data_IF_935432219205
#
_entry.id   IF_935432219205
#
_cell.length_a   1.000
_cell.length_b   1.000
_cell.length_c   1.000
_cell.angle_alpha   90.00
_cell.angle_beta   90.00
_cell.angle_gamma   90.00
#
_symmetry.space_group_name_H-M   'P 1'
#
loop_
_entity.id
_entity.type
_entity.pdbx_description
1 polymer ?
#
# COMPACT_ATOMS: atom_id res chain seq x y z
N UNK A 1 -54.66 -58.45 23.83
CA UNK A 1 -55.01 -58.05 22.92
C UNK A 1 -53.49 -57.68 22.04
N UNK A 2 -53.00 -57.20 21.07
CA UNK A 2 -52.41 -57.39 20.21
C UNK A 2 -51.20 -55.97 21.05
N UNK A 3 -49.78 -55.45 20.84
CA UNK A 3 -48.78 -56.39 19.62
C UNK A 3 -47.67 -55.51 20.02
N UNK A 4 -45.94 -56.21 19.63
CA UNK A 4 -44.94 -55.29 19.30
C UNK A 4 -43.94 -54.63 20.28
N UNK A 5 -42.79 -54.85 20.60
CA UNK A 5 -41.65 -53.84 20.80
C UNK A 5 -41.25 -52.68 19.99
N UNK A 6 -40.54 -52.03 21.27
CA UNK A 6 -38.91 -51.58 20.15
C UNK A 6 -38.50 -50.95 21.97
N UNK A 7 -36.99 -51.29 21.13
CA UNK A 7 -35.50 -51.11 21.85
C UNK A 7 -35.59 -49.64 22.06
N UNK A 8 -34.59 -49.04 22.91
CA UNK A 8 -33.86 -48.36 22.76
C UNK A 8 -33.81 -46.89 23.03
N UNK A 9 -33.51 -45.96 23.91
CA UNK A 9 -32.51 -44.58 23.58
C UNK A 9 -31.95 -44.36 25.27
N UNK A 10 -30.50 -44.69 24.94
CA UNK A 10 -29.60 -44.12 26.06
C UNK A 10 -29.57 -42.58 26.39
N UNK A 11 -29.82 -42.23 27.24
CA UNK A 11 -29.58 -40.70 27.78
C UNK A 11 -28.28 -41.08 29.00
N UNK A 12 -27.20 -40.21 28.59
CA UNK A 12 -26.16 -40.41 29.52
C UNK A 12 -26.04 -38.85 29.19
N UNK A 13 -26.03 -38.43 30.83
CA UNK A 13 -26.02 -37.04 30.87
C UNK A 13 -24.62 -37.17 31.94
N UNK A 14 -23.90 -35.76 30.70
CA UNK A 14 -22.05 -35.72 31.25
C UNK A 14 -22.45 -33.83 31.32
N UNK A 15 -22.17 -33.40 32.51
CA UNK A 15 -22.13 -31.98 33.15
C UNK A 15 -19.95 -32.16 32.38
N UNK A 16 -19.96 -31.04 32.33
CA UNK A 16 -18.87 -30.75 31.80
C UNK A 16 -18.38 -28.96 31.77
N UNK A 17 -18.04 -28.21 32.47
CA UNK A 17 -16.87 -26.99 33.05
C UNK A 17 -17.11 -25.88 31.41
N UNK A 18 -17.08 -24.91 31.20
CA UNK A 18 -17.45 -23.30 30.29
C UNK A 18 -14.99 -23.49 31.07
N UNK A 19 -14.60 -23.65 29.66
CA UNK A 19 -13.52 -23.13 29.25
C UNK A 19 -13.79 -22.30 27.79
N UNK A 20 -13.59 -20.84 28.40
CA UNK A 20 -12.81 -19.91 27.33
C UNK A 20 -11.82 -20.26 26.17
N UNK A 21 -11.93 -20.62 25.33
CA UNK A 21 -10.63 -20.67 24.70
C UNK A 21 -10.26 -19.42 23.83
N UNK A 22 -9.78 -17.94 24.48
CA UNK A 22 -8.94 -17.46 23.81
C UNK A 22 -8.02 -17.74 22.37
N UNK A 23 -8.33 -18.24 21.14
CA UNK A 23 -7.34 -18.34 20.07
C UNK A 23 -6.95 -17.09 20.13
N UNK A 24 -5.88 -16.56 20.52
CA UNK A 24 -5.23 -15.16 20.17
C UNK A 24 -4.69 -15.78 18.44
N UNK A 25 -4.75 -14.87 18.09
CA UNK A 25 -4.01 -15.11 16.41
C UNK A 25 -2.66 -14.61 17.20
N UNK A 26 -1.40 -15.66 17.38
CA UNK A 26 -0.06 -14.45 17.15
C UNK A 26 0.18 -13.92 16.30
N UNK A 27 -0.14 -12.65 16.19
CA UNK A 27 0.55 -11.88 15.43
C UNK A 27 1.87 -11.27 15.38
N UNK A 28 2.94 -12.47 15.25
CA UNK A 28 3.92 -12.27 15.00
C UNK A 28 4.30 -10.69 14.11
N UNK A 29 4.44 -9.46 14.59
CA UNK A 29 4.97 -8.70 13.84
C UNK A 29 5.84 -9.13 12.69
N UNK A 30 6.25 -9.04 11.25
CA UNK A 30 7.52 -9.18 10.98
C UNK A 30 8.72 -8.02 11.00
N UNK A 31 10.02 -8.39 11.18
CA UNK A 31 10.80 -7.55 11.69
C UNK A 31 10.34 -6.67 10.36
N UNK A 32 10.97 -5.29 10.95
CA UNK A 32 10.71 -4.30 9.61
C UNK A 32 11.80 -4.69 8.91
N UNK A 33 11.45 -4.06 7.86
CA UNK A 33 12.93 -4.24 6.65
C UNK A 33 14.22 -3.82 7.53
N UNK A 34 15.03 -4.83 6.86
CA UNK A 34 16.64 -3.73 7.13
C UNK A 34 16.81 -3.71 6.09
N UNK A 35 16.27 -2.29 4.93
CA UNK A 35 17.11 -1.47 4.05
C UNK A 35 18.69 -1.41 4.26
N UNK A 36 18.94 -1.45 3.43
CA UNK A 36 20.30 -0.83 3.30
C UNK A 36 20.84 0.72 3.78
N UNK A 37 19.10 1.16 4.25
CA UNK A 37 18.70 2.48 4.75
C UNK A 37 20.26 3.49 5.30
N UNK A 38 21.00 3.96 4.66
CA UNK A 38 22.58 5.00 4.72
C UNK A 38 21.79 5.85 5.59
N UNK A 39 22.77 5.77 6.92
CA UNK A 39 22.77 6.90 7.82
C UNK A 39 22.59 8.36 7.45
N UNK A 40 21.46 8.61 7.54
CA UNK A 40 21.45 10.45 7.12
C UNK A 40 21.98 11.36 7.33
N UNK A 41 22.36 12.41 6.88
CA UNK A 41 22.27 13.81 7.16
C UNK A 41 21.52 14.57 6.68
N UNK A 42 20.65 14.13 5.93
CA UNK A 42 19.54 15.02 5.15
C UNK A 42 18.50 15.10 6.02
N UNK A 43 17.93 16.87 5.77
CA UNK A 43 16.61 16.84 6.67
C UNK A 43 15.60 16.67 5.86
N UNK A 44 14.39 16.90 6.55
CA UNK A 44 13.37 16.47 5.42
C UNK A 44 13.11 17.98 4.75
N UNK A 45 13.48 19.06 4.82
CA UNK A 45 13.61 20.21 3.58
C UNK A 45 14.19 19.80 2.77
N UNK A 46 15.53 19.05 3.04
CA UNK A 46 16.19 18.35 2.11
C UNK A 46 16.12 17.39 0.96
N UNK A 47 14.57 16.21 1.45
CA UNK A 47 13.77 15.08 0.84
C UNK A 47 12.64 15.76 0.35
N UNK A 48 11.93 16.22 0.78
CA UNK A 48 10.36 16.52 0.70
C UNK A 48 10.23 17.74 0.58
N UNK A 49 11.05 19.05 0.83
CA UNK A 49 11.19 20.72 0.64
C UNK A 49 11.64 20.67 -1.13
N UNK A 50 12.79 20.61 -0.95
CA UNK A 50 13.84 20.60 -1.91
C UNK A 50 14.17 19.46 -2.77
N UNK A 51 13.62 18.11 -2.09
CA UNK A 51 13.37 16.76 -3.13
C UNK A 51 12.21 17.23 -4.51
N UNK A 52 12.87 17.14 -5.47
CA UNK A 52 11.64 16.99 -6.37
C UNK A 52 10.01 15.97 -5.83
N UNK A 53 8.93 16.28 -6.46
CA UNK A 53 7.84 16.13 -6.23
C UNK A 53 7.71 14.15 -5.72
N UNK A 54 7.29 14.24 -4.27
CA UNK A 54 6.78 13.61 -3.74
C UNK A 54 6.13 12.41 -4.35
N UNK A 55 5.75 10.84 -4.54
CA UNK A 55 5.20 10.28 -5.40
C UNK A 55 4.25 9.61 -4.33
N UNK A 56 5.03 8.88 -2.93
CA UNK A 56 4.63 8.11 -2.37
C UNK A 56 5.23 7.93 -0.80
N UNK A 57 4.61 7.76 0.25
CA UNK A 57 5.04 7.06 1.48
C UNK A 57 4.69 5.81 1.65
N UNK A 58 5.41 5.24 2.98
CA UNK A 58 4.79 4.22 3.30
C UNK A 58 5.39 3.69 4.95
N UNK A 59 5.01 3.51 5.81
CA UNK A 59 5.29 3.46 7.56
C UNK A 59 5.78 1.86 7.75
N UNK A 60 6.67 2.07 8.07
CA UNK A 60 7.34 0.60 8.36
C UNK A 60 6.37 -0.02 9.39
N UNK A 61 5.99 -1.52 9.39
CA UNK A 61 5.33 -2.09 10.52
C UNK A 61 5.33 -1.71 12.28
N UNK A 62 6.56 -1.43 12.68
CA UNK A 62 7.14 -0.56 14.03
C UNK A 62 6.15 0.46 13.98
N UNK A 63 5.82 0.96 13.43
CA UNK A 63 5.70 2.42 13.22
C UNK A 63 7.19 3.67 13.23
N UNK A 64 8.30 3.13 13.12
CA UNK A 64 9.58 3.85 13.50
C UNK A 64 10.28 4.64 12.26
N UNK A 65 9.36 4.49 11.22
CA UNK A 65 10.21 4.56 9.91
C UNK A 65 9.19 5.17 8.88
N UNK A 66 9.54 5.89 8.25
CA UNK A 66 8.82 6.05 7.07
C UNK A 66 9.59 6.16 5.96
N UNK A 67 9.14 5.40 4.43
CA UNK A 67 9.95 5.55 3.54
C UNK A 67 9.49 6.97 2.47
N UNK A 68 9.87 7.43 1.43
CA UNK A 68 9.42 8.38 0.76
C UNK A 68 10.16 7.94 -0.67
N UNK A 69 9.65 7.74 -1.67
CA UNK A 69 10.05 8.28 -3.41
C UNK A 69 9.50 9.40 -3.75
N UNK A 70 10.41 10.08 -4.42
CA UNK A 70 10.35 11.17 -5.16
C UNK A 70 11.43 11.16 -6.44
N UNK A 71 11.23 12.41 -7.35
CA UNK A 71 12.29 12.18 -8.25
C UNK A 71 13.77 12.10 -8.40
N UNK A 72 14.05 11.90 -7.13
CA UNK A 72 15.58 12.22 -6.62
C UNK A 72 15.82 10.75 -5.87
N UNK A 73 15.01 9.64 -5.49
CA UNK A 73 15.31 8.60 -5.20
C UNK A 73 14.34 8.48 -3.59
N UNK A 74 14.39 7.19 -3.20
CA UNK A 74 13.90 6.33 -2.71
C UNK A 74 14.32 6.68 -1.07
N UNK A 75 14.04 7.47 -0.06
CA UNK A 75 14.44 7.71 1.28
C UNK A 75 14.01 7.14 2.33
N UNK A 76 14.53 7.20 3.29
CA UNK A 76 13.68 6.45 4.87
C UNK A 76 14.10 7.36 6.21
N UNK A 77 13.30 7.72 6.97
CA UNK A 77 14.14 8.41 7.66
C UNK A 77 14.78 7.52 8.89
N UNK A 78 15.16 7.96 9.16
CA UNK A 78 16.58 7.62 10.45
C UNK A 78 16.44 7.63 11.98
N UNK A 79 15.14 8.81 12.10
CA UNK A 79 14.96 9.23 13.56
C UNK A 79 15.69 10.52 13.84
N UNK A 80 15.13 11.16 15.11
CA UNK A 80 15.35 12.23 15.30
C UNK A 80 15.58 13.29 14.09
N UNK A 81 14.61 13.60 13.37
CA UNK A 81 14.51 14.06 12.26
C UNK A 81 15.18 14.29 10.80
N UNK A 82 16.33 13.27 10.83
CA UNK A 82 17.17 12.61 9.97
C UNK A 82 16.39 11.83 8.95
N UNK A 83 17.32 11.76 7.67
CA UNK A 83 16.73 11.28 6.31
C UNK A 83 17.71 10.26 5.69
N UNK A 84 17.88 9.62 5.18
CA UNK A 84 18.84 8.75 4.51
C UNK A 84 18.37 8.25 3.16
N UNK A 85 19.29 7.97 1.66
CA UNK A 85 19.03 6.92 0.86
C UNK A 85 18.36 5.64 1.30
N UNK A 86 17.61 5.08 0.89
CA UNK A 86 17.39 3.47 0.97
C UNK A 86 18.70 2.45 0.92
N UNK A 87 19.11 2.80 -0.63
CA UNK A 87 20.19 2.55 -1.34
C UNK A 87 20.85 3.54 -2.43
N UNK A 88 22.10 3.61 -2.09
CA UNK A 88 23.14 4.60 -3.65
C UNK A 88 22.78 4.16 -4.71
N UNK A 89 22.19 2.63 -5.08
CA UNK A 89 21.92 2.76 -6.32
C UNK A 89 20.61 3.23 -6.57
N UNK A 90 19.81 3.82 -5.54
CA UNK A 90 18.70 4.17 -5.94
C UNK A 90 18.46 6.07 -5.62
N UNK A 91 19.97 6.42 -5.90
CA UNK A 91 20.23 7.52 -5.61
C UNK A 91 20.11 8.09 -6.79
N UNK A 92 19.04 9.79 -7.09
CA UNK A 92 19.00 9.83 -8.39
C UNK A 92 18.11 9.16 -9.34
N UNK A 93 17.43 7.91 -8.98
CA UNK A 93 16.45 7.21 -10.15
C UNK A 93 15.07 7.72 -9.36
N UNK A 94 14.18 8.23 -10.61
CA UNK A 94 12.88 8.83 -10.45
C UNK A 94 11.98 7.24 -9.64
N UNK A 95 11.73 7.38 -8.52
CA UNK A 95 11.08 6.46 -7.87
C UNK A 95 9.55 6.28 -7.32
N UNK A 96 8.64 6.15 -8.39
CA UNK A 96 6.98 6.14 -8.59
C UNK A 96 6.41 5.80 -7.49
N UNK A 97 7.18 4.80 -7.15
CA UNK A 97 6.63 3.26 -6.58
C UNK A 97 7.84 2.25 -5.99
N UNK A 98 7.12 1.62 -4.81
CA UNK A 98 7.75 0.38 -4.49
C UNK A 98 6.69 -0.43 -3.84
N UNK A 99 7.12 -1.74 -3.39
CA UNK A 99 6.66 -2.77 -3.05
C UNK A 99 7.35 -3.73 -1.61
N UNK A 100 6.90 -3.82 -0.80
CA UNK A 100 7.45 -5.08 0.12
C UNK A 100 7.15 -6.21 0.34
N UNK A 101 7.97 -7.61 -0.11
CA UNK A 101 6.85 -8.65 -0.15
C UNK A 101 6.77 -8.61 1.48
N UNK A 102 5.36 -9.32 1.77
CA UNK A 102 4.87 -9.23 3.30
C UNK A 102 5.57 -10.26 3.99
N UNK A 103 5.72 -11.61 3.05
CA UNK A 103 6.16 -12.79 3.49
C UNK A 103 7.88 -12.94 3.28
N UNK A 104 8.66 -12.04 2.95
CA UNK A 104 10.19 -11.79 2.96
C UNK A 104 10.14 -10.56 2.95
N UNK A 105 10.33 -9.96 4.02
CA UNK A 105 10.66 -7.89 4.03
C UNK A 105 12.04 -7.61 3.57
N UNK A 106 13.34 -8.76 3.74
CA UNK A 106 14.37 -8.16 2.40
C UNK A 106 13.91 -8.03 0.45
N UNK A 107 12.56 -8.44 0.30
CA UNK A 107 12.50 -8.80 -1.23
C UNK A 107 11.76 -7.03 -1.11
N UNK A 108 12.32 -6.50 -1.74
CA UNK A 108 11.85 -5.28 -2.32
C UNK A 108 11.36 -4.67 -3.42
N UNK A 109 10.41 -4.49 -4.19
CA UNK A 109 10.83 -3.61 -5.78
C UNK A 109 10.45 -2.56 -5.45
N UNK A 110 10.95 -2.07 -6.73
CA UNK A 110 10.99 -0.30 -6.79
C UNK A 110 10.85 0.24 -8.24
N UNK A 111 10.23 0.83 -8.25
CA UNK A 111 9.60 0.98 -9.87
C UNK A 111 9.51 2.89 -10.18
N UNK A 112 9.96 2.64 -11.57
CA UNK A 112 10.13 4.73 -12.00
C UNK A 112 10.50 3.98 -13.64
N UNK A 113 11.04 5.25 -14.21
CA UNK A 113 11.20 6.02 -15.23
C UNK A 113 11.98 4.97 -16.15
N UNK A 114 13.00 4.17 -15.21
CA UNK A 114 13.89 2.84 -15.42
C UNK A 114 13.62 1.74 -15.56
N UNK A 115 12.46 1.72 -15.14
CA UNK A 115 11.60 0.78 -14.88
C UNK A 115 11.68 -0.13 -13.47
N UNK A 116 11.49 -1.33 -13.91
CA UNK A 116 11.25 -1.93 -12.37
C UNK A 116 12.32 -3.08 -11.95
N UNK A 117 13.09 -2.29 -10.77
CA UNK A 117 14.29 -3.58 -10.01
C UNK A 117 13.81 -4.04 -8.55
N UNK A 118 14.51 -4.70 -8.26
CA UNK A 118 14.45 -5.93 -7.52
C UNK A 118 15.33 -6.11 -6.65
N UNK A 119 15.46 -5.88 -5.31
CA UNK A 119 16.53 -6.55 -3.95
C UNK A 119 15.97 -7.41 -3.57
N UNK A 120 16.42 -8.31 -2.84
CA UNK A 120 16.33 -9.57 -2.13
C UNK A 120 17.43 -9.45 -0.65
N UNK A 121 18.12 -8.68 -0.70
CA UNK A 121 19.04 -8.16 0.85
C UNK A 121 18.54 -7.16 1.35
N UNK A 122 17.47 -6.40 1.06
CA UNK A 122 17.07 -5.42 1.77
C UNK A 122 17.49 -4.59 1.26
N UNK A 123 17.40 -3.91 -0.05
CA UNK A 123 17.96 -2.76 -0.70
C UNK A 123 19.47 -2.63 -0.53
N UNK A 124 20.54 -3.82 -0.33
CA UNK A 124 22.15 -3.57 -0.58
C UNK A 124 21.93 -3.52 -1.74
N UNK A 125 21.31 -4.69 -3.17
CA UNK A 125 21.81 -4.80 -4.03
C UNK A 125 20.57 -4.99 -5.30
N UNK A 126 20.51 -4.08 -6.01
CA UNK A 126 19.19 -4.78 -7.15
C UNK A 126 19.63 -4.66 -8.62
N UNK A 127 18.47 -5.72 -8.99
CA UNK A 127 19.02 -6.35 -10.64
C UNK A 127 17.42 -5.78 -10.98
N UNK A 128 17.30 -5.48 -12.21
CA UNK A 128 16.34 -5.23 -13.22
C UNK A 128 15.80 -6.42 -13.44
N UNK A 129 13.81 -5.68 -13.86
CA UNK A 129 12.91 -6.66 -13.99
C UNK A 129 12.39 -5.99 -15.14
N UNK A 130 12.45 -6.52 -15.93
CA UNK A 130 11.47 -5.47 -17.14
C UNK A 130 11.14 -6.87 -18.00
N UNK A 131 11.65 -8.06 -18.39
CA UNK A 131 10.97 -8.78 -19.25
C UNK A 131 9.89 -8.57 -19.90
N UNK A 132 8.93 -8.07 -20.63
CA UNK A 132 7.79 -8.07 -21.61
C UNK A 132 7.02 -6.32 -21.18
N UNK A 133 7.88 -5.95 -20.25
CA UNK A 133 7.93 -4.36 -20.21
C UNK A 133 8.21 -3.62 -21.68
N UNK A 134 7.85 -2.20 -21.66
CA UNK A 134 8.24 -1.57 -23.42
C UNK A 134 9.28 -1.03 -22.52
N UNK A 135 10.40 -0.54 -23.66
CA UNK A 135 11.61 0.02 -23.50
C UNK A 135 11.80 1.20 -24.18
N UNK A 136 12.06 2.43 -23.39
CA UNK A 136 11.90 2.79 -21.83
C UNK A 136 10.71 2.44 -21.81
N UNK A 137 10.23 2.06 -19.97
CA UNK A 137 9.43 1.90 -19.20
C UNK A 137 8.88 3.08 -18.59
N UNK A 138 8.46 3.94 -18.99
CA UNK A 138 7.98 5.08 -17.72
C UNK A 138 6.90 4.80 -17.18
N UNK A 139 7.16 4.43 -15.65
CA UNK A 139 6.42 3.54 -14.45
C UNK A 139 5.95 4.89 -14.02
N UNK A 140 4.68 5.13 -13.62
CA UNK A 140 4.18 6.44 -13.24
C UNK A 140 3.12 6.12 -12.10
N UNK A 141 3.29 4.70 -11.72
CA UNK A 141 2.65 4.02 -10.36
C UNK A 141 2.85 2.77 -10.43
N UNK A 142 3.01 1.99 -9.13
CA UNK A 142 3.01 0.62 -8.58
C UNK A 142 2.51 0.16 -7.25
N UNK A 143 2.12 -1.18 -7.53
CA UNK A 143 1.50 -1.74 -6.60
C UNK A 143 1.59 -3.43 -6.74
N UNK A 144 1.44 -3.76 -5.30
CA UNK A 144 1.66 -4.91 -5.12
C UNK A 144 0.30 -6.36 -3.78
N UNK A 145 0.43 -7.37 -4.42
CA UNK A 145 -0.46 -7.87 -3.44
C UNK A 145 0.43 -9.32 -3.42
N UNK A 146 0.22 -9.91 -2.35
CA UNK A 146 0.62 -11.33 -2.05
C UNK A 146 -0.80 -12.00 -1.83
N UNK A 147 -1.18 -13.16 -2.56
CA UNK A 147 -2.25 -13.81 -2.50
C UNK A 147 -1.61 -15.32 -2.28
N UNK A 148 -1.58 -16.18 -1.22
CA UNK A 148 -1.10 -17.76 -0.56
C UNK A 148 0.79 -17.37 -1.64
N UNK A 149 0.79 -18.34 -2.08
CA UNK A 149 2.21 -18.08 -2.74
C UNK A 149 2.65 -17.25 -3.98
N UNK A 150 1.31 -16.92 -4.28
CA UNK A 150 2.27 -16.19 -5.43
C UNK A 150 1.69 -14.52 -5.16
N UNK A 151 3.02 -14.00 -5.79
CA UNK A 151 3.18 -12.42 -5.88
C UNK A 151 3.22 -11.93 -6.94
N UNK A 152 1.82 -11.00 -7.05
CA UNK A 152 1.35 -9.95 -8.32
C UNK A 152 2.05 -8.81 -8.13
N UNK A 153 1.82 -8.14 -8.92
CA UNK A 153 3.02 -6.71 -9.30
C UNK A 153 1.81 -6.24 -10.41
N UNK A 154 1.71 -4.91 -10.48
CA UNK A 154 1.13 -3.99 -11.12
C UNK A 154 1.89 -2.52 -11.46
N UNK A 155 2.07 -2.24 -12.69
CA UNK A 155 2.85 -0.99 -13.21
C UNK A 155 2.32 -0.55 -14.07
N UNK A 156 1.82 0.83 -13.47
CA UNK A 156 0.71 1.81 -14.79
C UNK A 156 2.33 2.27 -15.88
N UNK A 157 2.19 1.67 -16.62
CA UNK A 157 3.03 2.51 -17.86
C UNK A 157 2.34 3.83 -18.79
N UNK A 158 3.04 5.03 -18.65
CA UNK A 158 2.42 5.86 -19.60
C UNK A 158 2.27 5.79 -20.95
N UNK A 159 1.13 6.30 -21.02
CA UNK A 159 0.71 6.38 -22.59
C UNK A 159 0.17 4.77 -22.56
N UNK A 160 0.48 3.84 -22.47
CA UNK A 160 0.16 1.79 -23.11
C UNK A 160 -1.10 2.10 -21.63
N UNK A 161 -0.80 1.56 -20.24
CA UNK A 161 -2.11 0.88 -19.51
C UNK A 161 -1.42 0.45 -18.07
N UNK A 162 -2.00 -0.27 -17.60
CA UNK A 162 -1.75 -1.36 -16.69
C UNK A 162 -0.80 -2.76 -17.23
N UNK A 163 0.54 -2.76 -16.75
CA UNK A 163 1.42 -4.12 -17.06
C UNK A 163 0.80 -4.93 -15.24
N UNK A 164 1.24 -6.09 -15.75
CA UNK A 164 0.98 -7.53 -14.58
C UNK A 164 2.00 -8.07 -14.45
N UNK A 165 2.27 -8.82 -13.65
CA UNK A 165 3.18 -9.74 -13.11
C UNK A 165 2.56 -10.82 -12.78
N UNK A 166 2.37 -11.86 -12.65
CA UNK A 166 2.16 -13.20 -11.58
C UNK A 166 3.68 -13.78 -10.89
N UNK A 167 4.61 -13.39 -11.34
CA UNK A 167 5.82 -14.27 -10.62
C UNK A 167 6.70 -13.37 -10.43
N UNK A 168 6.36 -12.74 -9.87
CA UNK A 168 7.45 -11.49 -9.04
C UNK A 168 8.08 -10.15 -10.00
N UNK A 169 8.04 -9.99 -10.21
CA UNK A 169 8.10 -8.74 -12.26
C UNK A 169 9.41 -9.85 -12.85
N UNK A 170 9.22 -11.27 -13.09
CA UNK A 170 10.08 -11.72 -13.54
C UNK A 170 9.48 -11.71 -15.50
N UNK A 171 8.46 -11.81 -15.18
CA UNK A 171 7.78 -11.33 -16.34
C UNK A 171 6.28 -10.69 -16.15
N UNK A 172 6.03 -9.54 -17.17
CA UNK A 172 4.92 -8.79 -17.54
C UNK A 172 4.32 -8.62 -18.81
N UNK A 173 2.93 -8.54 -18.69
CA UNK A 173 2.07 -8.72 -19.50
C UNK A 173 1.23 -7.18 -19.65
N UNK A 174 1.41 -6.69 -20.79
CA UNK A 174 -0.08 -5.83 -20.95
C UNK A 174 -1.40 -6.27 -19.90
N UNK A 175 -1.76 -5.64 -18.79
CA UNK A 175 -3.42 -6.58 -18.53
C UNK A 175 -4.45 -5.26 -18.70
N UNK A 176 -4.36 -4.27 -18.86
CA UNK A 176 -5.36 -3.59 -19.53
C UNK A 176 -4.76 -2.23 -20.07
N UNK A 177 -5.26 -2.00 -20.94
CA UNK A 177 -5.04 -0.85 -21.41
C UNK A 177 -6.07 0.43 -21.25
N UNK A 178 -5.21 1.85 -20.79
CA UNK A 178 -5.48 2.55 -19.53
C UNK A 178 -4.56 4.15 -20.83
N UNK A 179 -5.80 5.17 -21.50
CA UNK A 179 -5.22 6.00 -21.83
C UNK A 179 -5.69 7.07 -21.21
N UNK A 180 -5.24 7.30 -19.57
CA UNK A 180 -4.92 8.61 -18.67
C UNK A 180 -4.45 8.67 -17.86
N UNK A 181 -3.67 9.69 -17.39
CA UNK A 181 -3.47 10.10 -16.51
C UNK A 181 -3.37 8.92 -15.09
N UNK A 182 -2.58 8.55 -14.64
CA UNK A 182 -2.84 8.02 -13.19
C UNK A 182 -2.08 8.62 -12.22
N UNK A 183 -2.08 8.70 -10.62
CA UNK A 183 -1.80 9.15 -9.87
C UNK A 183 -1.31 8.49 -8.76
N UNK A 184 -2.23 7.60 -8.73
CA UNK A 184 -1.84 6.41 -7.37
C UNK A 184 -3.07 5.36 -7.95
N UNK A 185 -2.21 3.89 -7.41
CA UNK A 185 -3.24 3.26 -7.59
C UNK A 185 -2.42 2.08 -6.43
N UNK A 186 -3.52 1.25 -5.75
CA UNK A 186 -3.45 0.32 -4.45
C UNK A 186 -4.78 -0.83 -4.75
N UNK A 187 -3.71 -1.94 -4.43
CA UNK A 187 -4.78 -3.00 -4.37
C UNK A 187 -6.14 -3.53 -3.15
N UNK A 188 -6.77 -3.90 -3.64
CA UNK A 188 -7.64 -4.02 -2.24
C UNK A 188 -7.87 -5.57 -2.40
N UNK A 189 -7.55 -6.03 -1.51
CA UNK A 189 -7.71 -7.84 -1.00
C UNK A 189 -8.45 -8.30 -0.35
N UNK A 190 -9.59 -7.71 0.00
CA UNK A 190 -10.87 -7.91 0.14
C UNK A 190 -11.73 -8.11 -0.79
N UNK A 191 -11.68 -7.02 -1.54
CA UNK A 191 -12.85 -6.99 -2.62
C UNK A 191 -11.78 -7.74 -4.01
N UNK A 192 -10.37 -7.88 -3.93
CA UNK A 192 -9.67 -8.61 -4.69
C UNK A 192 -9.70 -7.44 -5.73
N UNK A 193 -9.57 -6.30 -5.92
CA UNK A 193 -9.85 -5.33 -7.07
C UNK A 193 -8.61 -3.98 -6.82
N UNK A 194 -7.80 -3.62 -8.16
CA UNK A 194 -7.28 -2.62 -8.25
C UNK A 194 -7.85 -1.98 -8.07
N UNK A 195 -7.60 -0.56 -7.23
CA UNK A 195 -8.68 1.42 -7.31
C UNK A 195 -7.26 1.81 -7.91
N UNK A 196 -7.70 3.10 -8.90
CA UNK A 196 -6.69 3.49 -9.62
C UNK A 196 -7.01 4.80 -10.00
N UNK A 197 -6.58 5.75 -9.06
CA UNK A 197 -7.12 7.04 -8.99
C UNK A 197 -6.46 7.84 -10.50
N UNK A 198 -7.00 8.15 -11.71
CA UNK A 198 -6.76 8.71 -12.39
C UNK A 198 -7.41 10.13 -12.69
N UNK A 199 -7.04 10.75 -13.74
CA UNK A 199 -7.12 12.43 -14.38
C UNK A 199 -8.49 12.42 -14.09
N UNK A 200 -10.01 11.84 -14.02
CA UNK A 200 -11.08 12.38 -14.02
C UNK A 200 -12.01 11.84 -12.64
N UNK A 201 -11.63 10.25 -12.30
CA UNK A 201 -12.50 9.28 -12.00
C UNK A 201 -11.68 8.24 -11.04
N UNK A 202 -12.04 8.08 -9.88
CA UNK A 202 -11.57 6.45 -9.40
C UNK A 202 -11.93 5.63 -10.20
N UNK A 203 -11.01 4.59 -10.48
CA UNK A 203 -11.07 3.80 -11.66
C UNK A 203 -11.21 2.54 -10.64
N UNK A 204 -11.87 1.14 -11.35
CA UNK A 204 -11.41 -0.10 -11.21
C UNK A 204 -11.58 -1.57 -11.68
N UNK A 205 -11.14 -2.24 -11.96
CA UNK A 205 -11.07 -3.34 -12.49
C UNK A 205 -12.11 -4.38 -12.62
N UNK A 206 -13.34 -4.62 -13.44
CA UNK A 206 -14.20 -5.41 -13.34
C UNK A 206 -14.74 -6.42 -15.06
N UNK A 207 -14.75 -7.58 -14.79
CA UNK A 207 -14.64 -7.97 -16.22
C UNK A 207 -13.80 -7.61 -17.07
N UNK A 208 -13.31 -7.82 -17.27
CA UNK A 208 -11.93 -7.11 -18.04
C UNK A 208 -12.30 -6.03 -18.55
N UNK A 209 -12.81 -4.81 -17.75
CA UNK A 209 -12.84 -3.46 -18.24
C UNK A 209 -12.87 -2.47 -17.13
N UNK A 210 -12.49 -1.47 -17.15
CA UNK A 210 -12.53 -0.19 -16.42
C UNK A 210 -13.87 0.08 -16.60
N UNK A 211 -14.03 0.19 -14.78
CA UNK A 211 -15.49 1.02 -14.33
C UNK A 211 -14.75 2.03 -13.30
N UNK A 212 -15.97 3.07 -13.62
CA UNK A 212 -15.88 3.93 -12.46
C UNK A 212 -16.33 3.39 -11.14
N UNK A 213 -15.52 3.75 -9.89
CA UNK A 213 -16.07 3.90 -8.55
C UNK A 213 -16.45 5.94 -8.09
N UNK A 214 -17.71 5.35 -7.67
CA UNK A 214 -18.57 6.61 -7.89
C UNK A 214 -17.99 7.38 -6.14
N UNK A 215 -17.31 8.39 -6.18
CA UNK A 215 -16.85 8.88 -5.00
C UNK A 215 -17.80 10.09 -5.11
N UNK A 216 -18.38 10.29 -3.42
CA UNK A 216 -18.95 11.28 -3.06
C UNK A 216 -19.09 12.78 -3.71
N UNK A 217 -19.68 13.70 -3.74
CA UNK A 217 -19.78 14.67 -4.44
C UNK A 217 -18.62 14.82 -5.56
N UNK A 218 -18.53 13.96 -6.50
CA UNK A 218 -17.56 14.00 -7.66
C UNK A 218 -16.44 14.63 -7.48
N UNK A 219 -15.73 14.26 -6.20
CA UNK A 219 -14.49 15.18 -5.65
C UNK A 219 -13.52 14.35 -6.36
N UNK A 220 -12.36 15.10 -6.93
CA UNK A 220 -11.05 14.67 -7.51
C UNK A 220 -10.15 13.78 -6.66
N UNK A 221 -9.82 13.02 -7.03
CA UNK A 221 -8.73 12.33 -5.78
C UNK A 221 -7.59 12.07 -6.84
N UNK A 222 -6.79 12.23 -5.91
CA UNK A 222 -5.17 12.58 -6.45
C UNK A 222 -4.38 11.64 -5.48
N UNK A 223 -4.71 11.02 -4.71
CA UNK A 223 -4.12 9.63 -3.75
C UNK A 223 -5.40 8.86 -3.33
N UNK A 224 -4.47 7.25 -3.19
CA UNK A 224 -5.56 6.51 -2.51
C UNK A 224 -4.71 5.18 -1.69
N UNK A 225 -5.04 5.00 -0.73
CA UNK A 225 -4.77 3.82 -0.36
C UNK A 225 -5.69 2.87 0.46
N UNK A 226 -5.14 1.50 0.41
CA UNK A 226 -5.81 0.26 0.97
C UNK A 226 -5.05 -0.08 2.09
N UNK A 227 -6.22 0.08 3.30
CA UNK A 227 -5.66 -1.30 4.49
C UNK A 227 -6.02 -2.47 4.46
N UNK A 228 -4.96 -2.78 3.77
CA UNK A 228 -4.85 -4.51 3.66
C UNK A 228 -5.18 -5.19 5.07
N UNK A 229 -5.16 -5.29 5.62
CA UNK A 229 -5.66 -5.58 7.02
C UNK A 229 -6.91 -6.07 6.95
N UNK A 230 -8.04 -4.90 6.57
CA UNK A 230 -9.33 -4.77 6.47
C UNK A 230 -10.23 -4.61 5.41
N UNK A 231 -9.23 -3.95 4.18
CA UNK A 231 -10.60 -3.84 3.04
C UNK A 231 -10.47 -2.09 3.26
N UNK A 232 -10.03 -1.49 3.80
CA UNK A 232 -10.96 -0.06 4.00
C UNK A 232 -9.71 0.86 2.88
N UNK A 233 -10.58 1.30 1.57
CA UNK A 233 -10.06 2.01 1.06
C UNK A 233 -10.28 3.69 1.52
N UNK A 234 -9.19 4.19 1.57
CA UNK A 234 -8.99 5.65 1.64
C UNK A 234 -8.48 6.13 0.40
N UNK A 235 -9.10 7.57 0.42
CA UNK A 235 -9.12 8.33 -0.95
C UNK A 235 -8.31 10.03 -0.17
N UNK A 236 -7.32 10.70 -0.71
CA UNK A 236 -7.05 11.95 -0.17
C UNK A 236 -8.21 12.85 -1.88
N UNK A 237 -9.16 13.68 -1.18
CA UNK A 237 -9.54 14.34 -2.27
C UNK A 237 -9.58 16.31 -2.08
N UNK A 238 -9.79 17.10 -2.48
CA UNK A 238 -9.95 18.89 -2.58
C UNK A 238 -10.23 18.88 -1.39
N UNK A 239 -11.81 17.91 -0.99
CA UNK A 239 -12.14 18.44 0.35
C UNK A 239 -12.00 17.70 1.83
N UNK A 240 -10.94 16.81 1.39
CA UNK A 240 -10.54 16.18 2.87
C UNK A 240 -10.18 14.55 2.58
N UNK A 241 -10.54 13.81 3.20
CA UNK A 241 -10.34 12.27 3.33
C UNK A 241 -11.71 11.61 3.23
N UNK A 242 -11.93 10.64 2.28
CA UNK A 242 -12.84 9.81 2.42
C UNK A 242 -12.66 8.20 2.76
N UNK A 243 -13.48 7.70 3.49
CA UNK A 243 -12.80 6.15 3.70
C UNK A 243 -14.38 5.19 2.77
N UNK A 244 -13.94 4.21 1.90
CA UNK A 244 -15.10 3.20 1.51
C UNK A 244 -14.61 2.11 2.88
N UNK A 245 -15.83 1.93 3.72
CA UNK A 245 -16.10 0.83 4.48
C UNK A 245 -16.90 -0.02 4.33
N UNK A 246 -17.07 -1.29 4.43
CA UNK A 246 -17.83 -2.44 3.92
C UNK A 246 -18.71 -1.75 2.33
N UNK A 247 -17.65 -1.58 2.11
CA UNK A 247 -18.55 -0.57 0.50
C UNK A 247 -18.98 0.35 0.46
N UNK A 248 -19.04 0.97 1.79
CA UNK A 248 -19.98 2.89 1.75
C UNK A 248 -19.36 3.64 2.39
N UNK A 249 -18.91 4.73 1.53
CA UNK A 249 -18.08 5.97 1.47
C UNK A 249 -18.60 6.61 2.61
N UNK A 250 -17.55 7.04 3.71
CA UNK A 250 -17.68 7.96 4.47
C UNK A 250 -16.71 9.31 4.51
N UNK A 251 -17.16 10.26 4.80
CA UNK A 251 -16.15 11.28 5.51
C UNK A 251 -15.09 10.88 6.50
N UNK A 252 -13.70 11.05 6.90
CA UNK A 252 -12.63 10.91 7.91
C UNK A 252 -13.00 11.78 8.88
N UNK A 253 -13.56 11.57 9.55
CA UNK A 253 -14.40 12.93 11.09
C UNK A 253 -12.98 13.79 11.01
N UNK A 254 -11.97 12.82 11.02
CA UNK A 254 -10.73 13.35 12.02
C UNK A 254 -9.93 14.40 10.64
N UNK A 255 -10.17 15.64 10.96
CA UNK A 255 -10.02 16.91 9.66
C UNK A 255 -8.32 16.82 9.71
N UNK A 256 -7.56 16.36 8.23
CA UNK A 256 -6.49 16.89 8.79
C UNK A 256 -5.68 18.12 8.87
N UNK A 257 -4.70 18.43 9.36
CA UNK A 257 -4.36 19.98 9.56
C UNK A 257 -3.73 20.66 8.51
N UNK A 258 -3.80 20.28 7.58
CA UNK A 258 -3.56 20.79 5.71
C UNK A 258 -4.11 19.53 5.01
N UNK A 259 -4.31 19.80 3.69
CA UNK A 259 -4.29 19.17 2.80
C UNK A 259 -3.16 18.03 2.61
N UNK A 260 -3.58 16.84 2.86
CA UNK A 260 -2.22 15.85 2.23
C UNK A 260 -2.84 15.29 0.89
N UNK A 261 -1.73 15.97 0.41
CA UNK A 261 -1.40 15.19 -0.88
C UNK A 261 -1.00 13.55 -0.95
N UNK A 262 -0.72 13.08 -0.65
CA UNK A 262 -0.16 11.71 -0.02
C UNK A 262 -0.31 10.85 0.94
N UNK A 263 -1.10 10.05 0.99
CA UNK A 263 -1.52 9.26 1.76
C UNK A 263 -1.36 7.73 1.71
N UNK A 264 -1.06 7.40 3.19
CA UNK A 264 -0.50 5.70 3.16
C UNK A 264 -1.18 5.09 4.22
N UNK A 265 -1.74 3.57 4.22
CA UNK A 265 -1.76 3.21 5.65
C UNK A 265 -0.74 3.14 6.83
N UNK A 266 -1.40 3.36 8.09
CA UNK A 266 -0.56 3.48 9.13
C UNK A 266 -0.05 2.16 9.54
N UNK A 267 0.03 1.84 10.78
CA UNK A 267 0.43 1.26 11.57
C UNK A 267 0.97 1.67 13.06
N UNK A 268 1.14 0.36 13.96
CA UNK A 268 0.89 0.46 15.27
C UNK A 268 -0.30 0.94 15.69
N UNK A 269 -0.14 2.25 16.54
CA UNK A 269 -1.91 3.11 16.77
C UNK A 269 -2.04 4.00 15.67
N UNK A 270 -1.19 4.31 14.66
CA UNK A 270 -2.05 5.36 13.89
C UNK A 270 -2.41 4.14 12.62
N UNK A 271 -3.48 4.95 12.39
CA UNK A 271 -4.27 4.20 11.04
C UNK A 271 -4.10 4.91 9.95
N UNK A 272 -3.75 6.29 10.14
CA UNK A 272 -3.27 6.66 8.36
C UNK A 272 -2.10 7.39 8.48
N UNK A 273 -1.10 7.74 7.55
CA UNK A 273 0.20 8.52 7.33
C UNK A 273 0.14 9.57 6.44
N UNK A 274 0.28 10.71 5.98
CA UNK A 274 -0.11 11.15 4.77
C UNK A 274 1.38 12.51 5.02
N UNK A 275 1.62 12.94 4.06
CA UNK A 275 2.23 13.83 3.29
C UNK A 275 1.28 15.32 3.10
N UNK A 276 1.21 16.47 3.81
CA UNK A 276 0.40 17.49 3.89
C UNK A 276 1.46 18.78 2.51
N UNK A 277 0.68 19.95 2.20
CA UNK A 277 0.94 20.38 0.98
C UNK A 277 2.61 21.26 1.39
N UNK A 278 2.38 21.43 3.05
CA UNK A 278 4.03 22.09 2.86
C UNK A 278 4.90 21.14 3.37
N UNK A 279 4.66 19.61 2.90
CA UNK A 279 5.33 18.68 2.72
C UNK A 279 5.78 18.44 4.41
N UNK A 280 5.02 18.12 5.56
CA UNK A 280 5.25 17.91 6.37
C UNK A 280 4.61 16.59 6.61
N UNK A 281 4.89 15.73 7.55
CA UNK A 281 4.27 13.95 7.68
C UNK A 281 3.18 14.02 8.54
N UNK A 282 2.14 13.91 8.72
CA UNK A 282 0.88 13.59 10.03
C UNK A 282 1.06 12.28 9.88
N UNK A 283 1.02 11.87 11.09
CA UNK A 283 -0.33 10.55 11.21
C UNK A 283 -1.32 10.54 12.20
N UNK A 284 -2.61 10.12 12.22
CA UNK A 284 -3.77 9.87 12.67
C UNK A 284 -3.47 8.93 13.55
N UNK A 285 -3.63 9.30 15.02
CA UNK A 285 -4.15 8.10 16.04
C UNK A 285 -5.23 8.40 16.33
N UNK A 286 -5.94 7.59 16.72
CA UNK A 286 -7.35 7.85 17.16
C UNK A 286 -8.21 8.86 16.60
N UNK A 287 -8.82 9.72 17.08
CA UNK A 287 -9.52 10.99 16.23
C UNK A 287 -8.58 12.53 16.14
N UNK A 288 -6.97 12.10 16.22
CA UNK A 288 -6.24 13.78 15.93
C UNK A 288 -5.02 13.28 15.00
N UNK A 289 -4.69 13.79 14.13
CA UNK A 289 -3.78 14.18 13.25
C UNK A 289 -2.44 14.86 14.36
N UNK A 290 -1.29 13.94 14.05
CA UNK A 290 -0.19 14.79 14.93
C UNK A 290 1.37 14.44 13.69
N UNK A 291 2.12 15.40 14.21
CA UNK A 291 3.14 15.69 12.85
C UNK A 291 3.68 14.52 13.48
N UNK A 292 3.90 13.96 12.72
CA UNK A 292 5.10 12.84 12.43
C UNK A 292 6.95 13.54 12.39
N UNK A 293 7.85 13.17 13.67
CA UNK A 293 9.52 14.19 13.29
C UNK A 293 9.67 12.92 13.19
#
# INVERSE_FOLDING_TARGET
MRSLLQWGMIMMTWALLAGCGESGRNTSVPPPVTAAATPGDLTYQDVLQKGEVVHNLSMTPDAQRIWVGTHAGLYSSAGGGLWGALSPELEREDVTGWFVDPDNPEHIFAAGQSGVISSKDGGKKWIRLGKGLPQPAEIRSFAGIREGEQLRLFAFVAGEGIYQSSNAGKEWKLWLPLDQEVYAMDYDPVEHRLYVAAQFSLLYHEEGQWKTEAVPHGQQVYSLTVDRANGVLAVATDQGILEKVDGEWQELRAKAPEKLIVIAPGAGDYKWVGIGESAFVYALSGDKWMKWN
#
